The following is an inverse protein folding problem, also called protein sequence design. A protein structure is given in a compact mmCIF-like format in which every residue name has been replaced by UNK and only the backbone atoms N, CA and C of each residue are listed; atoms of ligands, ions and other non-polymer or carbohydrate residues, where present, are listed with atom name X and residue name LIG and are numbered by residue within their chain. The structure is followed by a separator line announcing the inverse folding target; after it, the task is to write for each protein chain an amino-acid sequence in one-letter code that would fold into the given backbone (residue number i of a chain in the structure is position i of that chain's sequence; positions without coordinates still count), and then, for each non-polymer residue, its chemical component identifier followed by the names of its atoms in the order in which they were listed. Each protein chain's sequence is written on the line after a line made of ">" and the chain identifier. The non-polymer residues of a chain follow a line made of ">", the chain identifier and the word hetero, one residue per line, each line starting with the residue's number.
data_IF_054464825094
#
_entry.id   IF_054464825094
#
_cell.length_a   1.000
_cell.length_b   1.000
_cell.length_c   1.000
_cell.angle_alpha   90.00
_cell.angle_beta   90.00
_cell.angle_gamma   90.00
#
_symmetry.space_group_name_H-M   'P 1'
#
loop_
_entity.id
_entity.type
_entity.pdbx_description
1 polymer ?
#
# COMPACT_ATOMS: atom_id res chain seq x y z
N UNK A 1 13.34 3.18 27.07
CA UNK A 1 11.88 2.51 26.36
C UNK A 1 12.61 2.85 24.87
N UNK A 2 11.99 1.51 23.94
CA UNK A 2 12.33 2.19 22.47
C UNK A 2 11.14 3.30 22.28
N UNK A 3 11.70 3.62 21.07
CA UNK A 3 10.43 5.08 20.41
C UNK A 3 9.49 4.08 19.11
N UNK A 4 10.35 2.68 19.31
CA UNK A 4 9.72 1.74 18.33
C UNK A 4 9.17 0.92 18.72
N UNK A 5 7.85 0.13 18.61
CA UNK A 5 7.52 -0.79 18.43
C UNK A 5 8.20 -2.43 17.74
N UNK A 6 8.13 -1.75 16.21
CA UNK A 6 9.36 -2.69 15.47
C UNK A 6 10.11 -2.44 14.54
N UNK A 7 11.33 -3.08 14.83
CA UNK A 7 12.86 -2.47 14.33
C UNK A 7 13.28 -3.20 13.45
N UNK A 8 13.31 -3.43 12.25
CA UNK A 8 14.19 -4.16 11.28
C UNK A 8 15.37 -3.95 10.49
N UNK A 9 16.87 -4.42 10.67
CA UNK A 9 17.63 -3.97 10.50
C UNK A 9 18.24 -4.78 9.28
N UNK A 10 18.55 -4.17 8.30
CA UNK A 10 19.29 -5.01 6.93
C UNK A 10 18.88 -6.19 6.92
N UNK A 11 17.42 -6.35 7.21
CA UNK A 11 16.85 -7.91 7.37
C UNK A 11 17.07 -8.45 5.73
N UNK A 12 17.16 -9.94 5.79
CA UNK A 12 17.41 -10.84 4.77
C UNK A 12 17.08 -11.94 4.98
N UNK A 13 16.31 -13.05 3.76
CA UNK A 13 15.95 -13.95 4.05
C UNK A 13 16.39 -14.46 2.34
N UNK A 14 17.09 -15.80 2.55
CA UNK A 14 17.62 -16.25 1.44
C UNK A 14 17.30 -17.97 1.55
N UNK A 15 16.24 -18.30 0.78
CA UNK A 15 15.80 -19.83 0.97
C UNK A 15 16.75 -20.67 0.06
N UNK A 16 16.43 -21.76 0.78
CA UNK A 16 17.36 -23.12 0.41
C UNK A 16 17.54 -23.33 -1.28
N UNK A 17 18.86 -23.41 -1.82
CA UNK A 17 19.09 -23.29 -3.20
C UNK A 17 18.96 -21.95 -3.66
N UNK A 18 19.54 -20.63 -2.88
CA UNK A 18 19.98 -19.48 -3.28
C UNK A 18 19.03 -18.29 -3.42
N UNK A 19 17.34 -18.76 -3.65
CA UNK A 19 16.52 -17.65 -3.96
C UNK A 19 16.63 -16.45 -2.51
N UNK A 20 16.84 -15.57 -3.33
CA UNK A 20 16.71 -14.01 -2.57
C UNK A 20 14.87 -13.50 -2.61
N UNK A 21 14.74 -13.52 -0.98
CA UNK A 21 13.42 -13.97 -0.87
C UNK A 21 13.04 -12.11 -0.46
N UNK A 22 13.98 -11.86 0.50
CA UNK A 22 14.04 -10.38 1.19
C UNK A 22 15.75 -9.74 1.49
N UNK A 23 16.07 -8.79 0.63
CA UNK A 23 17.42 -8.19 0.57
C UNK A 23 17.68 -6.83 1.53
N UNK A 24 18.23 -7.11 2.86
CA UNK A 24 18.33 -5.68 3.03
C UNK A 24 17.31 -4.69 3.60
N UNK A 25 16.11 -5.37 4.53
CA UNK A 25 15.21 -4.58 4.38
C UNK A 25 15.17 -3.91 6.02
N UNK A 26 15.31 -2.84 6.04
CA UNK A 26 15.56 -1.97 7.09
C UNK A 26 13.91 -0.72 7.22
N UNK A 27 13.50 -0.73 8.70
CA UNK A 27 12.12 -0.78 9.04
C UNK A 27 11.73 0.02 10.48
N UNK A 28 11.29 1.24 10.89
CA UNK A 28 10.94 1.51 12.23
C UNK A 28 9.52 1.76 12.01
N UNK A 29 8.83 1.07 13.15
CA UNK A 29 7.61 1.52 13.00
C UNK A 29 7.63 1.82 14.53
N UNK A 30 6.63 2.69 14.49
CA UNK A 30 6.21 3.64 16.02
C UNK A 30 5.07 2.84 16.67
N UNK A 31 5.24 3.10 17.72
CA UNK A 31 3.98 2.81 18.53
C UNK A 31 2.81 2.95 18.35
N UNK A 32 1.55 1.91 18.16
CA UNK A 32 0.32 2.32 17.62
C UNK A 32 0.33 3.03 16.14
N UNK A 33 1.04 2.50 15.31
CA UNK A 33 1.30 2.65 13.71
C UNK A 33 0.38 1.68 13.05
N UNK A 34 -0.37 1.91 12.18
CA UNK A 34 -0.48 0.93 10.89
C UNK A 34 0.25 1.39 9.44
N UNK A 35 0.83 -0.32 9.61
CA UNK A 35 1.82 -0.02 8.47
C UNK A 35 1.45 -1.12 7.05
N UNK A 36 1.22 -0.39 5.66
CA UNK A 36 0.88 -1.37 4.87
C UNK A 36 1.76 -2.05 4.51
N UNK A 37 1.81 -3.05 3.62
CA UNK A 37 3.33 -3.98 2.77
C UNK A 37 2.36 -4.07 1.38
N UNK A 38 2.54 -4.08 0.19
CA UNK A 38 2.25 -3.83 -1.05
C UNK A 38 3.45 -3.78 -2.01
N UNK A 39 2.93 -4.69 -3.12
CA UNK A 39 3.82 -5.28 -4.11
C UNK A 39 3.44 -6.33 -4.50
N UNK A 40 4.05 -6.40 -5.82
CA UNK A 40 3.57 -7.86 -6.74
C UNK A 40 3.50 -9.21 -5.87
N UNK A 41 2.61 -10.41 -7.01
CA UNK A 41 3.04 -11.80 -5.71
C UNK A 41 4.69 -11.92 -5.85
N UNK A 42 4.82 -12.23 -5.08
CA UNK A 42 6.36 -12.89 -4.96
C UNK A 42 7.23 -12.34 -4.86
N UNK A 43 6.87 -11.11 -4.02
CA UNK A 43 8.06 -9.99 -3.72
C UNK A 43 8.27 -9.34 -2.15
N UNK A 44 8.33 -10.77 -1.77
CA UNK A 44 8.47 -10.55 -0.43
C UNK A 44 7.64 -10.28 0.87
N UNK A 45 6.63 -9.99 0.74
CA UNK A 45 5.79 -9.24 2.07
C UNK A 45 5.13 -10.41 2.73
N UNK A 46 4.54 -11.41 2.53
CA UNK A 46 4.39 -12.26 3.42
C UNK A 46 5.53 -13.37 4.16
N UNK A 47 6.50 -13.22 3.53
CA UNK A 47 8.10 -13.79 3.58
C UNK A 47 8.67 -12.59 4.67
N UNK A 48 8.74 -11.45 4.47
CA UNK A 48 9.05 -10.28 5.56
C UNK A 48 7.77 -10.56 6.93
N UNK A 49 6.37 -10.47 6.54
CA UNK A 49 5.48 -11.02 7.85
C UNK A 49 5.82 -12.27 8.59
N UNK A 50 6.57 -13.12 7.90
CA UNK A 50 6.39 -14.56 8.39
C UNK A 50 7.60 -14.26 9.48
N UNK A 51 8.51 -13.82 8.73
CA UNK A 51 10.00 -13.71 9.86
C UNK A 51 9.42 -12.34 11.06
N UNK A 52 8.62 -11.77 10.69
CA UNK A 52 8.54 -10.72 11.94
C UNK A 52 7.39 -12.01 13.32
N UNK A 53 6.44 -12.34 12.67
CA UNK A 53 6.17 -13.38 13.23
C UNK A 53 6.96 -14.69 13.81
N UNK A 54 7.90 -15.02 13.33
CA UNK A 54 8.34 -15.86 14.25
C UNK A 54 8.65 -17.28 13.32
N UNK A 55 7.81 -17.27 12.36
CA UNK A 55 6.80 -18.71 11.23
C UNK A 55 8.16 -18.88 10.33
N UNK A 56 9.08 -17.92 10.21
CA UNK A 56 9.99 -18.41 9.12
C UNK A 56 11.84 -17.55 9.60
N UNK A 57 12.67 -18.20 9.19
CA UNK A 57 13.65 -17.62 9.99
C UNK A 57 14.59 -16.70 9.23
N UNK A 58 15.23 -16.26 9.74
CA UNK A 58 15.85 -14.63 9.20
C UNK A 58 17.14 -15.66 8.68
N UNK A 59 17.76 -14.70 7.39
CA UNK A 59 18.96 -15.51 7.12
C UNK A 59 20.21 -14.43 7.77
N UNK A 60 19.97 -13.31 7.69
CA UNK A 60 21.32 -12.34 8.26
C UNK A 60 20.45 -11.08 8.42
N UNK A 61 20.95 -9.76 9.34
CA UNK A 61 20.47 -8.95 9.90
C UNK A 61 19.29 -8.87 11.55
N UNK A 62 18.79 -7.87 11.74
CA UNK A 62 18.05 -7.89 13.32
C UNK A 62 16.58 -7.69 13.12
N UNK A 63 16.22 -8.71 14.05
CA UNK A 63 14.89 -7.77 14.23
C UNK A 63 14.62 -7.44 15.80
N UNK A 64 14.16 -6.11 16.30
CA UNK A 64 13.75 -5.96 17.45
C UNK A 64 12.26 -5.72 17.70
N UNK A 65 11.83 -5.50 18.72
CA UNK A 65 10.25 -5.44 19.00
C UNK A 65 10.40 -4.82 20.39
N UNK A 66 9.77 -3.25 20.57
CA UNK A 66 10.23 -2.76 21.85
C UNK A 66 11.86 -2.78 22.36
N UNK A 67 12.73 -2.67 21.43
CA UNK A 67 14.03 -2.68 21.54
C UNK A 67 14.49 -4.45 22.03
N UNK A 68 14.22 -4.72 22.49
CA UNK A 68 14.81 -6.22 22.43
C UNK A 68 14.76 -7.54 21.17
N UNK A 69 15.92 -7.52 20.91
CA UNK A 69 16.09 -8.87 19.63
C UNK A 69 15.42 -9.83 19.95
N UNK A 70 14.58 -10.09 18.73
CA UNK A 70 13.98 -11.47 18.52
C UNK A 70 14.14 -11.62 17.18
N UNK A 71 15.18 -12.06 16.92
CA UNK A 71 15.83 -12.39 15.56
C UNK A 71 15.17 -13.84 16.01
N UNK A 72 16.07 -14.73 16.55
CA UNK A 72 15.97 -16.30 16.60
C UNK A 72 14.93 -16.75 17.71
N UNK A 73 14.28 -15.87 18.08
CA UNK A 73 13.08 -16.29 19.05
C UNK A 73 11.78 -16.81 18.57
N UNK A 74 11.40 -17.69 18.96
CA UNK A 74 10.38 -19.14 18.23
C UNK A 74 8.97 -18.21 18.50
N UNK A 75 8.27 -18.61 17.56
CA UNK A 75 7.07 -17.91 17.60
C UNK A 75 6.21 -17.91 18.35
N UNK A 76 5.67 -18.57 19.50
CA UNK A 76 5.49 -18.85 20.38
C UNK A 76 6.03 -17.94 21.88
N UNK A 77 6.56 -17.45 21.67
CA UNK A 77 7.23 -16.59 22.79
C UNK A 77 7.68 -14.78 21.93
N UNK A 78 6.79 -14.71 20.70
CA UNK A 78 7.06 -13.16 20.52
C UNK A 78 5.81 -12.42 21.00
N UNK A 79 5.44 -11.34 20.99
CA UNK A 79 4.34 -10.47 21.63
C UNK A 79 3.48 -10.33 20.63
N UNK A 80 3.67 -11.55 19.56
CA UNK A 80 2.93 -10.49 18.24
C UNK A 80 2.07 -11.83 17.67
N UNK A 81 0.47 -11.63 17.65
CA UNK A 81 -0.39 -12.54 16.69
C UNK A 81 -0.78 -12.42 15.26
N UNK A 82 -0.47 -13.24 14.54
CA UNK A 82 -1.12 -13.12 13.16
C UNK A 82 -2.10 -14.05 12.97
N UNK A 83 -3.16 -13.01 12.17
CA UNK A 83 -4.24 -13.17 11.46
C UNK A 83 -3.97 -13.85 9.92
N UNK A 84 -4.27 -14.91 9.81
CA UNK A 84 -4.21 -15.75 8.34
C UNK A 84 -5.15 -15.43 7.65
N UNK A 85 -4.94 -15.31 5.90
CA UNK A 85 -5.79 -15.03 5.11
C UNK A 85 -6.75 -16.28 5.01
N UNK A 86 -7.10 -17.45 5.74
CA UNK A 86 -7.87 -18.03 6.13
C UNK A 86 -8.62 -18.27 7.04
N UNK A 87 -8.29 -17.09 8.12
CA UNK A 87 -8.43 -17.29 9.10
C UNK A 87 -8.14 -18.38 9.64
N UNK A 88 -7.79 -19.13 9.61
CA UNK A 88 -7.13 -20.43 10.40
C UNK A 88 -7.80 -20.40 11.69
N UNK A 89 -9.18 -20.65 11.95
CA UNK A 89 -10.68 -21.38 12.71
C UNK A 89 -10.55 -21.87 12.86
N UNK A 90 -10.38 -23.32 14.38
CA UNK A 90 -10.41 -24.25 14.66
C UNK A 90 -11.91 -25.00 14.29
N UNK A 91 -12.31 -25.66 13.23
CA UNK A 91 -13.72 -26.13 12.37
C UNK A 91 -14.50 -26.84 14.21
N UNK A 92 -13.68 -27.67 14.81
CA UNK A 92 -14.52 -28.53 15.41
C UNK A 92 -14.60 -27.54 17.38
N UNK A 93 -14.06 -26.80 17.13
CA UNK A 93 -14.89 -25.72 18.42
C UNK A 93 -15.14 -24.23 18.45
N UNK A 94 -16.03 -24.56 19.24
CA UNK A 94 -16.98 -22.87 19.04
C UNK A 94 -16.32 -21.68 18.92
N UNK A 95 -16.95 -20.38 19.17
CA UNK A 95 -16.43 -19.14 18.97
C UNK A 95 -15.50 -19.13 19.96
N UNK A 96 -16.34 -19.58 21.51
CA UNK A 96 -15.84 -19.39 22.45
C UNK A 96 -14.59 -20.35 22.68
N UNK A 97 -14.54 -21.43 22.55
CA UNK A 97 -13.37 -22.10 22.69
C UNK A 97 -12.27 -21.55 21.91
N UNK A 98 -12.34 -21.37 20.67
CA UNK A 98 -10.99 -20.62 19.77
C UNK A 98 -11.00 -19.30 20.45
N UNK A 99 -11.73 -18.78 21.24
CA UNK A 99 -11.13 -17.74 22.00
C UNK A 99 -10.51 -18.08 23.20
N UNK A 100 -10.27 -19.05 23.73
CA UNK A 100 -9.89 -19.45 25.21
C UNK A 100 -8.36 -19.98 24.58
N UNK A 101 -8.86 -20.74 23.76
CA UNK A 101 -6.77 -21.75 23.20
C UNK A 101 -6.26 -20.92 23.63
N UNK A 102 -6.03 -19.91 22.85
CA UNK A 102 -4.84 -19.13 23.05
C UNK A 102 -3.90 -19.24 24.28
N UNK A 103 -5.35 -18.23 25.41
CA UNK A 103 -4.94 -18.37 26.91
C UNK A 103 -4.70 -19.75 27.48
N UNK A 104 -5.62 -20.87 27.45
CA UNK A 104 -5.14 -21.92 28.19
C UNK A 104 -3.77 -22.59 27.47
N UNK A 105 -3.46 -22.36 26.82
CA UNK A 105 -2.23 -23.25 26.37
C UNK A 105 -0.74 -22.31 26.81
N UNK A 106 -1.12 -20.80 27.28
CA UNK A 106 -0.36 -20.11 27.80
C UNK A 106 -0.43 -20.30 29.71
N UNK A 107 -1.35 -21.48 29.89
CA UNK A 107 -1.73 -21.70 31.18
C UNK A 107 -2.27 -20.59 32.16
N UNK A 108 -2.94 -19.80 31.48
CA UNK A 108 -3.70 -18.63 31.90
C UNK A 108 -5.06 -19.51 33.02
N UNK A 109 -5.37 -18.96 34.15
CA UNK A 109 -5.78 -19.43 35.15
C UNK A 109 -7.33 -18.96 34.56
N UNK A 110 -8.34 -19.79 34.58
CA UNK A 110 -10.14 -19.63 34.03
C UNK A 110 -10.77 -18.66 34.62
N UNK A 111 -10.78 -18.32 35.40
CA UNK A 111 -11.34 -16.63 35.72
C UNK A 111 -10.69 -15.38 35.09
N UNK A 112 -9.30 -15.48 34.87
CA UNK A 112 -8.70 -14.72 33.87
C UNK A 112 -9.18 -14.74 32.31
N UNK A 113 -9.41 -15.57 32.01
CA UNK A 113 -9.32 -16.20 30.87
C UNK A 113 -11.27 -15.87 30.49
N UNK A 114 -12.02 -16.18 31.27
CA UNK A 114 -13.36 -15.52 31.05
C UNK A 114 -13.15 -14.51 31.05
N UNK A 115 -13.05 -13.46 31.59
CA UNK A 115 -12.80 -12.33 31.57
C UNK A 115 -12.19 -11.23 30.74
N UNK A 116 -11.17 -12.00 30.60
CA UNK A 116 -10.35 -11.14 28.90
C UNK A 116 -11.68 -11.97 27.61
N UNK A 117 -11.77 -13.03 27.52
CA UNK A 117 -12.67 -13.94 26.35
C UNK A 117 -14.07 -12.97 26.48
N UNK A 118 -14.63 -12.67 27.37
CA UNK A 118 -16.13 -12.01 27.56
C UNK A 118 -15.95 -10.38 26.79
N UNK A 119 -14.46 -9.80 27.60
CA UNK A 119 -14.14 -8.64 27.24
C UNK A 119 -14.21 -8.04 25.47
N UNK A 120 -13.60 -9.14 24.88
CA UNK A 120 -13.06 -9.25 23.89
C UNK A 120 -14.42 -9.87 22.43
N UNK A 121 -15.81 -10.54 23.07
CA UNK A 121 -16.74 -10.60 22.57
C UNK A 121 -17.45 -9.43 22.67
N UNK A 122 -17.35 -8.81 23.61
CA UNK A 122 -18.03 -7.16 23.70
C UNK A 122 -17.65 -6.09 22.94
N UNK A 123 -16.32 -6.27 22.44
CA UNK A 123 -15.32 -5.71 21.80
C UNK A 123 -15.66 -5.68 19.81
N UNK A 124 -15.90 -6.99 19.94
CA UNK A 124 -16.30 -7.87 18.43
C UNK A 124 -17.30 -7.66 18.03
N UNK A 125 -18.65 -7.31 18.75
CA UNK A 125 -19.67 -8.01 18.92
C UNK A 125 -19.91 -9.29 18.43
N UNK A 126 -19.37 -10.32 18.96
CA UNK A 126 -19.37 -12.04 18.69
C UNK A 126 -20.55 -12.40 19.92
N UNK A 127 -21.22 -11.79 20.78
CA UNK A 127 -22.47 -12.14 21.79
C UNK A 127 -23.40 -13.12 20.88
N UNK A 128 -23.80 -13.27 19.74
CA UNK A 128 -24.90 -13.70 19.28
C UNK A 128 -24.54 -14.82 18.71
N UNK A 129 -23.22 -15.49 18.62
CA UNK A 129 -22.44 -16.71 18.23
C UNK A 129 -21.42 -16.91 18.76
N UNK A 130 -21.42 -17.60 19.92
CA UNK A 130 -20.58 -17.70 20.85
C UNK A 130 -20.20 -19.39 20.96
N UNK A 131 -21.17 -20.17 20.81
CA UNK A 131 -21.68 -21.27 20.71
C UNK A 131 -21.52 -21.89 19.03
N UNK A 132 -21.61 -20.83 18.16
CA UNK A 132 -21.35 -21.45 16.92
C UNK A 132 -19.58 -21.82 16.30
N UNK A 133 -19.97 -22.62 15.66
CA UNK A 133 -18.58 -23.35 14.71
C UNK A 133 -18.66 -22.67 13.27
N UNK A 134 -17.47 -22.91 12.84
CA UNK A 134 -16.76 -22.10 11.57
C UNK A 134 -17.93 -21.95 10.49
N UNK A 135 -18.56 -23.23 10.49
CA UNK A 135 -19.38 -23.57 8.92
C UNK A 135 -20.88 -22.70 9.18
N UNK A 136 -21.15 -22.63 10.81
CA UNK A 136 -21.95 -21.41 10.30
C UNK A 136 -22.10 -20.17 9.92
N UNK A 137 -20.56 -19.55 10.32
CA UNK A 137 -20.33 -17.98 10.47
C UNK A 137 -20.42 -17.59 8.92
N UNK A 138 -20.59 -16.23 9.00
CA UNK A 138 -20.43 -15.77 7.64
C UNK A 138 -18.88 -15.23 7.69
N UNK A 139 -18.39 -14.42 6.50
CA UNK A 139 -17.34 -14.36 6.14
C UNK A 139 -16.48 -13.62 7.04
N UNK A 140 -17.45 -11.90 7.55
CA UNK A 140 -17.26 -11.00 8.45
C UNK A 140 -17.26 -11.53 9.94
N UNK A 141 -17.81 -12.83 10.46
CA UNK A 141 -17.87 -13.23 11.58
C UNK A 141 -16.77 -14.19 11.54
N UNK A 142 -16.04 -14.64 10.73
CA UNK A 142 -14.82 -15.79 10.63
C UNK A 142 -13.96 -14.32 11.18
N UNK A 143 -13.71 -13.34 10.03
CA UNK A 143 -13.05 -12.49 10.11
C UNK A 143 -12.86 -11.87 11.97
N UNK A 144 -13.76 -11.50 11.96
CA UNK A 144 -13.93 -11.01 13.57
C UNK A 144 -13.57 -11.83 14.77
N UNK A 145 -13.68 -13.26 14.19
CA UNK A 145 -13.68 -14.32 15.35
C UNK A 145 -11.91 -14.17 15.27
N UNK A 146 -11.12 -14.37 14.24
CA UNK A 146 -9.82 -14.18 13.85
C UNK A 146 -9.34 -13.17 14.70
N UNK A 147 -9.56 -12.13 14.47
CA UNK A 147 -9.45 -10.91 15.09
C UNK A 147 -9.24 -11.15 16.96
N UNK A 148 -10.65 -11.53 17.20
CA UNK A 148 -10.40 -11.79 18.82
C UNK A 148 -9.49 -12.72 19.00
N UNK A 149 -9.22 -14.13 18.61
CA UNK A 149 -8.18 -15.09 18.74
C UNK A 149 -6.78 -14.27 18.79
N UNK A 150 -6.51 -13.47 18.16
CA UNK A 150 -5.48 -12.98 18.14
C UNK A 150 -5.16 -11.38 19.50
N UNK A 151 -6.12 -11.03 19.03
CA UNK A 151 -6.17 -9.86 20.05
C UNK A 151 -6.56 -9.82 21.85
N UNK A 152 -7.08 -11.40 22.31
CA UNK A 152 -7.49 -11.72 23.37
C UNK A 152 -6.16 -11.94 24.20
N UNK A 153 -5.06 -12.43 23.29
CA UNK A 153 -3.33 -12.67 24.07
C UNK A 153 -2.93 -10.97 24.11
N UNK A 154 -3.49 -10.03 24.01
CA UNK A 154 -2.93 -8.60 24.05
C UNK A 154 -1.48 -8.81 23.62
N UNK A 155 -1.61 -8.84 22.14
CA UNK A 155 -0.01 -8.59 21.74
C UNK A 155 0.35 -7.16 21.67
N UNK A 156 1.31 -6.92 21.18
CA UNK A 156 2.23 -5.42 21.24
C UNK A 156 2.21 -5.28 19.38
N UNK A 157 1.90 -6.57 18.78
CA UNK A 157 2.00 -6.14 17.42
C UNK A 157 0.97 -6.64 16.72
N UNK A 158 0.04 -6.61 16.20
CA UNK A 158 -1.12 -7.40 15.33
C UNK A 158 -0.46 -7.70 13.82
N UNK A 159 -0.09 -8.82 13.37
CA UNK A 159 -0.04 -9.06 11.78
C UNK A 159 -0.95 -9.61 10.60
N UNK A 160 -1.42 -9.00 10.15
CA UNK A 160 -2.24 -9.27 8.82
C UNK A 160 -2.06 -9.71 7.96
N UNK A 161 -1.98 -11.37 7.73
CA UNK A 161 -2.02 -11.65 6.15
C UNK A 161 -2.71 -12.04 5.43
N UNK A 162 -2.94 -10.75 4.49
CA UNK A 162 -4.36 -10.57 2.95
C UNK A 162 -5.84 -10.73 3.83
N UNK A 163 -5.55 -10.01 4.81
CA UNK A 163 -7.16 -10.88 5.49
C UNK A 163 -8.47 -10.23 4.93
N UNK A 164 -8.15 -9.39 4.01
CA UNK A 164 -9.85 -8.96 2.86
C UNK A 164 -9.69 -9.76 1.79
N UNK A 165 -8.80 -10.61 1.66
CA UNK A 165 -9.04 -11.16 0.25
C UNK A 165 -10.47 -12.11 -0.20
N UNK A 166 -10.63 -12.62 0.62
CA UNK A 166 -11.76 -13.75 0.35
C UNK A 166 -13.47 -13.07 0.45
N UNK A 167 -13.00 -11.42 0.86
CA UNK A 167 -14.62 -10.94 1.15
C UNK A 167 -14.83 -10.04 -0.35
N UNK A 168 -16.27 -9.82 -0.42
CA UNK A 168 -16.75 -9.57 -1.56
C UNK A 168 -16.42 -7.47 -0.92
N UNK A 169 -16.55 -6.58 -2.36
CA UNK A 169 -16.44 -5.00 -2.27
C UNK A 169 -16.75 -4.15 -1.44
N UNK A 170 -18.73 -4.66 -0.93
CA UNK A 170 -19.24 -3.56 -0.08
C UNK A 170 -18.69 -4.20 1.17
N UNK A 171 -18.50 -5.94 2.28
CA UNK A 171 -17.97 -6.45 2.91
C UNK A 171 -16.26 -5.83 3.21
N UNK A 172 -15.76 -5.83 2.65
CA UNK A 172 -14.41 -5.59 2.11
C UNK A 172 -14.01 -3.87 2.76
N UNK A 173 -14.84 -2.99 2.23
CA UNK A 173 -14.76 -1.49 3.10
C UNK A 173 -15.25 -1.80 3.91
N UNK A 174 -16.57 -1.87 4.35
CA UNK A 174 -16.87 -2.01 6.15
C UNK A 174 -15.69 -2.47 7.01
N UNK A 175 -15.39 -3.59 6.71
CA UNK A 175 -14.07 -4.32 7.54
C UNK A 175 -12.75 -3.30 7.65
N UNK A 176 -12.47 -2.67 6.37
CA UNK A 176 -11.62 -1.61 6.40
C UNK A 176 -11.91 -0.40 7.51
N UNK A 177 -13.00 -0.03 7.33
CA UNK A 177 -13.05 1.32 8.60
C UNK A 177 -13.20 0.55 9.96
N UNK A 178 -13.80 -0.70 9.83
CA UNK A 178 -14.02 -1.62 11.27
C UNK A 178 -12.21 -1.11 11.66
N UNK A 179 -11.66 -2.39 10.84
CA UNK A 179 -10.14 -2.41 11.28
C UNK A 179 -9.34 -1.14 11.33
N UNK A 180 -8.96 0.08 10.98
CA UNK A 180 -8.56 1.25 11.34
C UNK A 180 -9.42 1.86 12.57
N UNK A 181 -10.68 2.04 12.95
CA UNK A 181 -11.38 2.19 14.33
C UNK A 181 -10.89 1.31 15.59
N UNK A 182 -10.62 -0.40 15.25
CA UNK A 182 -10.50 -1.12 16.60
C UNK A 182 -9.02 -0.67 16.80
N UNK A 183 -8.18 -0.53 15.39
CA UNK A 183 -6.38 -0.31 15.82
C UNK A 183 -6.41 0.99 15.95
N UNK A 184 -7.00 2.01 16.36
CA UNK A 184 -6.70 3.21 16.83
C UNK A 184 -7.30 3.48 18.39
N UNK A 185 -8.40 2.45 18.40
CA UNK A 185 -9.14 2.28 20.25
C UNK A 185 -8.17 1.60 21.08
N UNK A 186 -7.88 0.26 20.40
CA UNK A 186 -6.95 -0.12 21.10
C UNK A 186 -5.03 0.12 21.19
N UNK A 187 -4.73 1.33 20.72
CA UNK A 187 -3.49 1.97 20.17
C UNK A 187 -2.16 0.51 20.04
N UNK A 188 -2.31 -0.51 19.54
CA UNK A 188 -0.94 -1.39 18.98
C UNK A 188 -0.91 -1.54 17.86
N UNK A 189 0.53 -2.03 17.20
CA UNK A 189 0.70 -1.51 16.26
C UNK A 189 0.09 -2.20 14.93
N UNK A 190 -0.38 -2.44 13.77
CA UNK A 190 -0.63 -3.03 12.85
C UNK A 190 0.42 -3.04 11.64
N UNK A 191 0.85 -4.52 10.95
CA UNK A 191 1.35 -4.26 10.09
C UNK A 191 0.13 -5.63 9.22
N UNK A 192 0.22 -4.67 8.37
CA UNK A 192 -0.91 -5.38 7.17
C UNK A 192 -0.01 -5.75 5.50
N UNK A 193 -0.37 -6.91 5.12
CA UNK A 193 0.13 -7.42 3.84
C UNK A 193 -1.16 -7.60 3.01
N UNK A 194 -1.26 -6.90 1.95
CA UNK A 194 -1.82 -7.15 0.95
C UNK A 194 -1.43 -6.87 -0.55
N UNK A 195 -1.98 -6.86 -1.93
CA UNK A 195 -1.63 -7.05 -3.06
C UNK A 195 -2.37 -5.91 -3.74
N UNK A 196 -3.80 -5.65 -2.96
CA UNK A 196 -4.11 -4.57 -3.83
C UNK A 196 -3.83 -3.16 -3.10
N UNK A 197 -3.51 -2.09 -4.24
CA UNK A 197 -2.99 -0.78 -3.42
C UNK A 197 -3.92 -0.31 -3.22
N UNK A 198 -5.40 0.59 -3.45
CA UNK A 198 -6.30 0.37 -2.88
C UNK A 198 -6.67 0.48 -1.57
N UNK A 199 -6.11 -1.17 -0.75
CA UNK A 199 -6.01 -1.11 0.60
C UNK A 199 -5.13 -0.69 1.66
N UNK A 200 -3.77 -1.15 0.85
CA UNK A 200 -2.46 -0.40 1.22
C UNK A 200 -2.46 1.12 1.25
N UNK A 201 -2.97 1.83 0.63
CA UNK A 201 -3.19 3.16 0.90
C UNK A 201 -4.38 4.01 1.30
N UNK A 202 -5.45 3.14 1.40
CA UNK A 202 -6.70 3.13 2.45
C UNK A 202 -6.33 3.19 3.86
N UNK A 203 -5.74 1.87 4.73
CA UNK A 203 -5.37 1.96 5.84
C UNK A 203 -4.28 1.96 6.39
N UNK A 204 -3.00 2.21 5.85
CA UNK A 204 -1.87 2.32 5.71
C UNK A 204 -1.21 3.89 6.43
N UNK A 205 -0.78 4.27 7.77
CA UNK A 205 -0.75 5.42 8.06
C UNK A 205 0.92 5.21 7.12
N UNK A 206 1.55 4.54 7.22
CA UNK A 206 2.99 4.79 5.93
C UNK A 206 2.55 3.61 5.41
N UNK A 207 3.24 3.38 4.12
CA UNK A 207 2.92 2.42 3.27
C UNK A 207 4.61 2.11 2.83
N UNK A 208 4.69 0.56 2.74
CA UNK A 208 6.09 -0.06 1.89
C UNK A 208 5.93 -0.93 0.77
N UNK A 209 5.79 -0.22 -0.29
CA UNK A 209 5.83 -0.65 -1.63
C UNK A 209 7.63 -1.39 -1.77
N UNK A 210 6.76 -2.88 -2.62
CA UNK A 210 8.25 -4.16 -2.33
C UNK A 210 7.77 -4.23 -3.80
N UNK A 211 9.14 -4.38 -4.12
CA UNK A 211 9.36 -5.34 -5.32
C UNK A 211 10.50 -5.78 -5.55
N UNK A 212 10.34 -7.39 -6.16
CA UNK A 212 11.73 -8.46 -5.91
C UNK A 212 12.89 -8.23 -5.12
N UNK A 213 11.77 -8.65 -3.94
CA UNK A 213 12.54 -8.82 -2.70
C UNK A 213 13.26 -7.42 -2.15
N UNK A 214 13.07 -6.53 -2.56
CA UNK A 214 13.92 -5.14 -2.10
C UNK A 214 12.64 -4.17 -1.88
N UNK A 215 12.64 -2.74 -0.77
CA UNK A 215 11.86 -1.60 -0.25
C UNK A 215 12.05 -0.77 -1.76
N UNK A 216 10.93 -0.45 -2.15
CA UNK A 216 11.03 0.65 -3.92
C UNK A 216 10.97 2.18 -2.55
N UNK A 217 9.59 2.02 -1.82
CA UNK A 217 9.41 3.61 -1.18
C UNK A 217 8.77 3.11 0.71
N UNK A 218 9.45 3.81 1.27
CA UNK A 218 8.60 3.73 2.43
C UNK A 218 8.20 5.37 2.46
N UNK A 219 6.58 5.89 2.17
CA UNK A 219 5.99 6.94 2.48
C UNK A 219 4.54 6.69 3.10
N UNK A 220 4.31 7.98 3.34
CA UNK A 220 2.93 8.12 3.87
C UNK A 220 1.74 7.94 2.05
N UNK A 221 0.56 7.47 2.43
CA UNK A 221 -0.40 7.42 1.17
C UNK A 221 -0.38 8.49 0.20
N UNK A 222 -0.48 9.90 0.36
CA UNK A 222 -0.02 11.04 -0.07
C UNK A 222 0.89 11.65 -0.81
N UNK A 223 2.35 11.42 -0.25
CA UNK A 223 3.32 11.32 -0.36
C UNK A 223 3.82 10.02 -1.65
N UNK A 224 3.46 9.16 -1.45
CA UNK A 224 3.23 7.84 -2.17
C UNK A 224 2.55 7.79 -3.76
N UNK A 225 2.11 8.72 -3.73
CA UNK A 225 0.57 9.25 -4.69
C UNK A 225 1.67 10.48 -5.83
N UNK A 226 1.75 11.36 -5.09
CA UNK A 226 1.95 12.25 -5.87
C UNK A 226 3.09 12.72 -5.93
N UNK A 227 4.50 11.62 -5.01
CA UNK A 227 6.15 11.99 -5.57
C UNK A 227 6.63 10.44 -5.26
N UNK A 228 6.29 9.60 -6.39
CA UNK A 228 6.77 8.36 -6.34
C UNK A 228 8.26 8.41 -6.93
N UNK A 229 9.46 7.39 -6.27
CA UNK A 229 10.33 7.73 -6.42
C UNK A 229 11.66 6.86 -6.87
N UNK A 230 10.57 5.94 -7.46
CA UNK A 230 11.01 5.06 -9.09
C UNK A 230 10.11 4.93 -10.05
N UNK A 231 10.87 4.94 -10.78
CA UNK A 231 9.76 4.43 -12.00
C UNK A 231 8.99 2.89 -11.98
N UNK A 232 9.39 2.36 -10.81
CA UNK A 232 8.10 1.10 -10.95
C UNK A 232 7.01 1.67 -9.28
N UNK A 233 7.38 2.19 -8.53
CA UNK A 233 6.32 3.13 -7.83
C UNK A 233 5.40 4.13 -8.78
N UNK A 234 5.76 4.59 -9.80
CA UNK A 234 5.11 5.32 -10.53
C UNK A 234 4.63 4.69 -10.99
N UNK A 235 4.58 3.94 -11.72
CA UNK A 235 3.82 2.44 -12.39
C UNK A 235 3.01 1.60 -11.57
N UNK A 236 3.23 1.22 -10.47
CA UNK A 236 2.41 -0.01 -9.73
C UNK A 236 1.57 1.17 -8.71
N UNK A 237 1.96 2.42 -8.30
CA UNK A 237 0.87 2.90 -7.14
C UNK A 237 -0.06 4.00 -8.08
N UNK A 238 -1.19 4.21 -7.86
CA UNK A 238 -2.33 4.94 -8.56
C UNK A 238 -2.21 4.85 -10.14
N UNK A 239 -3.34 5.74 -10.82
CA UNK A 239 -2.92 5.98 -12.43
C UNK A 239 -2.21 7.77 -13.14
N UNK A 240 -1.27 6.99 -12.97
CA UNK A 240 -0.23 8.12 -13.70
C UNK A 240 -0.23 7.99 -14.88
N UNK A 241 -0.11 9.52 -15.65
CA UNK A 241 0.56 9.67 -16.69
C UNK A 241 1.82 9.85 -16.64
N UNK A 242 2.56 8.72 -17.55
CA UNK A 242 3.85 8.74 -17.33
C UNK A 242 4.91 8.84 -18.79
N UNK A 243 5.57 10.05 -19.02
CA UNK A 243 5.95 10.37 -20.35
C UNK A 243 7.47 10.30 -19.87
N UNK A 244 8.23 9.29 -21.11
CA UNK A 244 9.64 9.08 -21.44
C UNK A 244 10.42 9.82 -21.84
N UNK A 245 11.70 10.44 -21.37
CA UNK A 245 12.45 11.74 -21.95
C UNK A 245 14.36 11.34 -21.25
N UNK A 246 14.74 12.51 -21.52
CA UNK A 246 16.14 12.81 -20.75
C UNK A 246 16.11 14.03 -20.63
N UNK A 247 17.00 14.16 -19.24
CA UNK A 247 16.79 15.12 -18.07
C UNK A 247 17.50 16.53 -19.15
N UNK A 248 17.09 17.48 -18.95
CA UNK A 248 17.65 18.76 -19.37
C UNK A 248 17.26 19.89 -18.23
N UNK A 249 18.57 20.95 -18.13
CA UNK A 249 17.90 22.04 -17.70
C UNK A 249 17.28 21.69 -16.20
N UNK A 250 18.71 21.29 -15.68
CA UNK A 250 18.64 21.09 -13.93
C UNK A 250 18.55 22.41 -13.32
N UNK A 251 17.24 22.60 -12.79
CA UNK A 251 17.47 23.73 -11.40
C UNK A 251 16.86 22.99 -10.03
N UNK A 252 17.62 24.09 -9.36
CA UNK A 252 16.89 23.57 -7.95
C UNK A 252 15.97 23.28 -7.27
N UNK A 253 14.60 23.75 -8.28
CA UNK A 253 13.29 23.73 -8.07
C UNK A 253 12.50 22.84 -9.12
N UNK A 254 13.06 22.88 -10.09
CA UNK A 254 12.34 22.29 -11.39
C UNK A 254 13.90 21.55 -12.43
N UNK A 255 12.86 20.48 -13.07
CA UNK A 255 13.89 20.09 -14.09
C UNK A 255 13.37 20.00 -15.35
N UNK A 256 13.93 20.09 -16.82
CA UNK A 256 13.21 19.64 -18.32
C UNK A 256 13.31 18.21 -18.22
N UNK A 257 12.32 17.92 -19.17
CA UNK A 257 12.73 16.36 -19.59
C UNK A 257 12.30 16.58 -21.18
N UNK A 258 13.09 16.54 -21.91
CA UNK A 258 13.17 16.52 -23.56
C UNK A 258 12.59 15.18 -23.60
N UNK A 259 11.15 14.90 -24.21
CA UNK A 259 10.48 13.95 -24.49
C UNK A 259 10.59 14.14 -26.30
N UNK A 260 9.40 13.04 -26.61
CA UNK A 260 8.86 12.72 -28.08
C UNK A 260 8.17 13.98 -28.49
N UNK A 261 7.38 14.66 -27.48
CA UNK A 261 6.52 15.81 -27.82
C UNK A 261 6.97 17.08 -27.00
N UNK A 262 7.98 17.49 -26.96
CA UNK A 262 8.92 18.39 -26.62
C UNK A 262 9.54 18.49 -24.90
N UNK A 263 9.80 19.35 -24.61
CA UNK A 263 10.37 19.90 -23.71
C UNK A 263 9.51 20.16 -22.31
N UNK A 264 9.46 19.02 -21.27
CA UNK A 264 8.43 19.18 -20.48
C UNK A 264 8.79 19.62 -19.20
N UNK A 265 8.53 20.09 -18.17
CA UNK A 265 9.12 20.44 -16.98
C UNK A 265 8.24 19.58 -15.90
N UNK A 266 9.18 19.27 -14.68
CA UNK A 266 8.81 18.63 -13.19
C UNK A 266 9.37 19.19 -11.76
N UNK A 267 8.93 18.48 -10.59
CA UNK A 267 9.54 18.79 -9.81
C UNK A 267 10.95 17.22 -9.82
N UNK A 268 12.16 17.56 -9.43
CA UNK A 268 12.89 16.05 -9.04
C UNK A 268 12.46 15.82 -8.09
N UNK A 269 12.32 14.00 -8.21
CA UNK A 269 12.03 13.20 -7.04
C UNK A 269 13.22 12.41 -6.58
N UNK A 270 14.64 13.00 -7.02
CA UNK A 270 15.93 12.42 -6.63
C UNK A 270 16.58 13.66 -6.81
N UNK A 271 18.06 13.35 -5.71
CA UNK A 271 19.10 14.09 -5.51
C UNK A 271 19.48 14.57 -6.76
N UNK A 272 19.84 15.81 -7.00
CA UNK A 272 20.27 16.58 -8.15
C UNK A 272 22.09 16.17 -7.99
N UNK A 273 22.14 16.36 -7.12
CA UNK A 273 23.57 15.31 -7.29
C UNK A 273 24.11 14.77 -8.74
N UNK A 274 22.94 13.68 -8.56
CA UNK A 274 23.06 12.15 -9.55
C UNK A 274 22.58 12.74 -11.16
N UNK A 275 22.15 14.07 -11.14
CA UNK A 275 21.09 13.93 -12.45
C UNK A 275 22.38 14.97 -13.28
N UNK A 276 22.62 14.22 -14.68
CA UNK A 276 23.20 14.66 -15.48
C UNK A 276 22.16 14.84 -16.83
N UNK A 277 22.71 15.79 -17.48
CA UNK A 277 21.75 16.00 -18.32
C UNK A 277 22.24 15.19 -19.73
N UNK A 278 20.76 14.39 -20.47
CA UNK A 278 20.96 13.34 -21.21
C UNK A 278 20.65 11.98 -20.22
N UNK A 279 20.66 12.61 -18.99
CA UNK A 279 20.03 11.00 -18.05
C UNK A 279 18.58 10.37 -18.68
N UNK A 280 18.58 9.28 -18.55
CA UNK A 280 16.99 8.51 -19.06
C UNK A 280 15.94 9.34 -17.53
N UNK A 281 15.02 9.30 -18.02
CA UNK A 281 14.04 9.85 -17.08
C UNK A 281 12.11 10.08 -17.55
N UNK A 282 11.25 9.60 -16.44
CA UNK A 282 10.16 9.74 -16.40
C UNK A 282 9.69 10.84 -15.74
N UNK A 283 8.61 11.80 -16.49
CA UNK A 283 8.21 12.65 -15.69
C UNK A 283 6.78 12.00 -16.15
N UNK A 284 6.14 12.24 -14.21
CA UNK A 284 4.86 11.07 -14.02
C UNK A 284 3.75 12.24 -13.18
N UNK A 285 3.43 12.00 -13.74
CA UNK A 285 2.27 13.03 -13.33
C UNK A 285 0.69 12.76 -12.87
N UNK A 286 0.04 12.47 -11.54
CA UNK A 286 -1.09 12.09 -11.40
C UNK A 286 -2.15 12.14 -12.20
N UNK A 287 -3.03 11.57 -12.92
CA UNK A 287 -4.05 11.66 -13.96
C UNK A 287 -5.30 12.32 -13.83
N UNK A 288 -5.57 12.78 -12.16
CA UNK A 288 -6.58 13.28 -12.26
C UNK A 288 -6.10 15.45 -12.33
N UNK A 289 -4.81 15.27 -12.08
CA UNK A 289 -4.31 16.80 -12.64
C UNK A 289 -3.68 17.16 -13.96
N UNK A 290 -4.09 16.22 -14.93
CA UNK A 290 -4.28 16.67 -16.24
C UNK A 290 -5.78 17.23 -16.80
N UNK A 291 -6.01 18.82 -17.10
CA UNK A 291 -6.86 19.40 -17.76
C UNK A 291 -7.07 18.78 -18.90
N UNK A 292 -8.06 18.72 -19.52
CA UNK A 292 -8.47 18.82 -21.11
C UNK A 292 -9.20 20.12 -21.42
N UNK A 293 -8.70 20.65 -22.68
CA UNK A 293 -9.18 22.09 -22.73
C UNK A 293 -8.91 22.25 -24.30
N UNK A 294 -10.12 22.89 -24.95
CA UNK A 294 -10.22 23.22 -26.84
C UNK A 294 -8.59 23.38 -27.28
N UNK A 295 -8.00 23.06 -28.24
CA UNK A 295 -7.23 23.46 -28.86
C UNK A 295 -6.91 25.68 -28.84
N UNK A 296 -5.97 25.79 -29.19
CA UNK A 296 -6.14 27.12 -29.44
C UNK A 296 -6.21 28.39 -28.01
N UNK A 297 -6.60 27.84 -26.93
CA UNK A 297 -6.71 28.69 -25.79
C UNK A 297 -5.29 29.58 -25.88
N UNK A 298 -5.20 30.16 -24.36
CA UNK A 298 -4.59 31.24 -24.36
C UNK A 298 -2.76 30.22 -24.18
N UNK A 299 -1.86 31.16 -24.51
CA UNK A 299 -0.54 30.17 -23.85
C UNK A 299 -0.19 29.99 -22.86
N UNK A 300 0.21 28.34 -22.74
CA UNK A 300 0.70 27.92 -21.94
C UNK A 300 1.40 29.05 -20.42
N UNK A 301 1.28 28.87 -19.67
CA UNK A 301 1.37 29.92 -18.01
C UNK A 301 2.60 29.39 -18.46
N UNK A 302 3.86 29.90 -17.66
CA UNK A 302 5.54 30.17 -17.50
C UNK A 302 5.72 28.33 -16.51
N UNK A 303 4.90 28.25 -15.81
CA UNK A 303 4.54 26.96 -14.74
C UNK A 303 3.49 25.76 -15.62
N UNK A 304 3.48 25.73 -16.32
CA UNK A 304 2.28 24.79 -17.08
C UNK A 304 2.64 24.13 -18.52
N UNK A 305 2.96 22.96 -18.11
CA UNK A 305 2.49 21.76 -19.46
C UNK A 305 1.70 22.25 -20.10
N UNK A 306 2.30 22.07 -21.24
CA UNK A 306 0.69 21.34 -22.62
C UNK A 306 1.32 20.80 -23.89
N UNK A 307 0.40 19.79 -23.74
CA UNK A 307 0.53 18.69 -25.37
C UNK A 307 -0.56 18.69 -25.35
N UNK A 308 -0.42 18.55 -27.03
CA UNK A 308 -1.75 18.68 -27.91
C UNK A 308 -2.24 17.28 -28.41
N UNK A 309 -3.41 16.77 -28.32
CA UNK A 309 -3.45 15.06 -28.80
C UNK A 309 -4.67 15.01 -29.41
N UNK A 310 -5.22 13.54 -30.18
CA UNK A 310 -6.30 13.58 -30.40
C UNK A 310 -7.36 11.94 -29.48
N UNK A 311 -8.36 12.27 -29.12
CA UNK A 311 -8.91 11.69 -28.13
C UNK A 311 -9.39 10.72 -29.05
N UNK A 312 -9.01 8.89 -28.85
CA UNK A 312 -9.42 7.65 -28.97
C UNK A 312 -10.39 7.41 -28.62
N UNK A 313 -10.76 6.76 -27.04
CA UNK A 313 -11.67 6.58 -26.17
C UNK A 313 -12.21 7.41 -25.59
N UNK A 314 -13.61 7.62 -25.04
CA UNK A 314 -13.99 8.52 -23.89
C UNK A 314 -14.72 7.25 -23.27
N UNK A 315 -14.57 6.70 -22.57
CA UNK A 315 -15.46 5.74 -21.58
C UNK A 315 -15.88 6.04 -20.32
N UNK A 316 -17.17 6.49 -20.06
CA UNK A 316 -18.08 6.79 -18.65
C UNK A 316 -18.35 5.94 -17.74
N UNK A 317 -17.98 5.94 -16.67
CA UNK A 317 -18.15 4.83 -15.75
C UNK A 317 -18.80 5.48 -14.10
N UNK A 318 -20.13 5.56 -14.10
CA UNK A 318 -20.82 6.14 -13.42
C UNK A 318 -20.45 8.37 -13.20
N UNK A 319 -19.26 8.70 -12.21
CA UNK A 319 -19.04 9.86 -12.71
C UNK A 319 -17.71 10.03 -13.00
N UNK A 320 -16.61 9.01 -12.68
CA UNK A 320 -15.96 9.08 -13.56
C UNK A 320 -15.91 9.12 -15.18
N UNK A 321 -14.64 9.53 -15.93
CA UNK A 321 -14.23 9.17 -17.35
C UNK A 321 -12.97 8.73 -17.47
N UNK A 322 -12.91 7.87 -18.25
CA UNK A 322 -11.64 7.65 -18.88
C UNK A 322 -11.12 7.90 -19.93
N UNK A 323 -10.22 8.57 -20.28
CA UNK A 323 -10.24 9.60 -22.13
C UNK A 323 -8.80 8.84 -22.30
N UNK A 324 -8.39 8.34 -23.29
CA UNK A 324 -7.83 8.05 -23.87
C UNK A 324 -7.17 8.69 -25.27
N UNK A 325 -6.24 9.55 -25.26
CA UNK A 325 -5.34 10.40 -25.93
C UNK A 325 -4.27 10.11 -26.74
N UNK A 326 -4.45 10.12 -27.99
CA UNK A 326 -3.03 9.60 -28.87
C UNK A 326 -2.32 10.90 -28.73
N UNK A 327 -1.24 10.86 -28.79
CA UNK A 327 -0.25 12.18 -29.05
C UNK A 327 0.29 12.02 -30.19
N UNK A 328 1.04 11.12 -30.12
CA UNK A 328 1.89 10.53 -31.55
C UNK A 328 1.83 8.80 -31.75
N UNK A 329 2.58 8.62 -32.61
CA UNK A 329 2.59 6.69 -32.76
C UNK A 329 3.13 6.34 -31.59
N UNK A 330 4.23 6.98 -30.87
CA UNK A 330 4.74 6.45 -29.43
C UNK A 330 4.28 6.69 -27.98
N UNK A 331 3.19 7.84 -28.24
CA UNK A 331 3.05 8.05 -27.12
C UNK A 331 1.29 8.46 -27.02
N UNK A 332 0.28 7.42 -25.99
CA UNK A 332 -0.86 7.42 -25.54
C UNK A 332 -1.18 7.70 -24.75
N UNK A 333 -1.84 9.14 -23.78
CA UNK A 333 -1.46 8.96 -22.71
C UNK A 333 -3.30 8.71 -22.28
N UNK A 334 -3.50 7.54 -21.25
CA UNK A 334 -4.48 7.56 -20.16
C UNK A 334 -4.95 8.07 -19.58
N UNK A 335 -5.93 9.25 -19.34
CA UNK A 335 -6.74 9.89 -18.57
C UNK A 335 -8.08 9.41 -17.70
N UNK A 336 -7.79 9.55 -15.99
CA UNK A 336 -9.00 9.66 -15.48
C UNK A 336 -9.57 10.83 -14.69
N UNK A 337 -10.60 11.45 -14.93
CA UNK A 337 -11.26 12.75 -14.60
C UNK A 337 -12.74 12.59 -14.75
N UNK A 338 -13.14 13.23 -14.00
CA UNK A 338 -14.34 13.39 -13.44
C UNK A 338 -15.21 14.14 -14.37
N UNK A 339 -16.67 13.45 -14.73
CA UNK A 339 -17.71 14.26 -15.85
C UNK A 339 -18.05 15.35 -15.48
N UNK A 340 -17.97 16.44 -14.64
CA UNK A 340 -17.70 17.96 -14.54
C UNK A 340 -16.82 18.58 -15.56
N UNK A 341 -15.78 18.16 -15.19
CA UNK A 341 -14.81 18.63 -15.83
C UNK A 341 -14.53 18.78 -17.38
N UNK A 342 -15.00 17.95 -17.85
CA UNK A 342 -15.10 17.47 -19.31
C UNK A 342 -17.03 18.02 -19.65
N UNK A 343 -17.56 18.44 -19.68
CA UNK A 343 -19.33 18.61 -19.51
C UNK A 343 -18.95 20.33 -20.43
N UNK A 344 -19.05 20.02 -21.52
CA UNK A 344 -19.61 21.40 -22.50
C UNK A 344 -18.03 22.03 -22.96
N UNK A 345 -16.97 20.97 -22.56
CA UNK A 345 -15.84 20.92 -23.40
C UNK A 345 -15.28 20.34 -24.73
N UNK A 346 -16.45 19.72 -25.52
CA UNK A 346 -16.23 19.17 -26.61
C UNK A 346 -15.27 17.63 -26.29
N UNK A 347 -15.14 16.89 -25.37
CA UNK A 347 -14.30 15.95 -25.42
C UNK A 347 -14.93 14.54 -26.09
N UNK A 348 -14.99 14.64 -26.96
CA UNK A 348 -15.48 13.46 -27.88
C UNK A 348 -14.25 12.65 -28.48
N UNK A 349 -14.73 10.81 -29.38
CA UNK A 349 -13.77 10.22 -30.12
C UNK A 349 -13.49 11.29 -31.52
N UNK A 350 -12.14 11.03 -31.40
CA UNK A 350 -11.54 12.09 -32.81
C UNK A 350 -11.11 13.48 -32.61
N UNK A 351 -12.08 14.13 -31.08
CA UNK A 351 -11.63 15.64 -30.75
C UNK A 351 -9.84 16.01 -30.73
N UNK A 352 -9.67 16.97 -31.13
CA UNK A 352 -8.33 17.46 -30.75
C UNK A 352 -8.07 18.36 -29.59
N UNK A 353 -7.63 17.41 -28.67
CA UNK A 353 -7.65 18.43 -27.59
C UNK A 353 -6.05 18.88 -26.65
N UNK A 354 -6.10 20.11 -26.39
CA UNK A 354 -5.05 20.24 -25.17
C UNK A 354 -4.66 19.49 -23.82
N UNK A 355 -3.80 18.76 -23.74
CA UNK A 355 -4.01 18.59 -21.83
C UNK A 355 -2.38 19.33 -21.21
N UNK A 356 -3.28 19.92 -20.42
CA UNK A 356 -2.79 20.94 -19.70
C UNK A 356 -2.28 20.86 -18.03
N UNK A 357 -1.58 20.99 -17.31
CA UNK A 357 -1.10 20.74 -16.13
C UNK A 357 -0.04 21.12 -15.71
N UNK A 358 0.17 21.79 -14.46
CA UNK A 358 1.01 22.84 -13.85
C UNK A 358 2.29 21.69 -13.87
N UNK A 359 3.50 22.60 -13.60
CA UNK A 359 4.96 21.70 -13.47
C UNK A 359 4.87 20.99 -11.88
N UNK A 360 4.76 21.85 -11.12
CA UNK A 360 4.45 21.59 -9.89
C UNK A 360 3.85 20.19 -9.35
N UNK A 361 2.77 19.68 -10.21
CA UNK A 361 1.87 18.42 -9.74
C UNK A 361 2.80 17.32 -10.61
N UNK A 362 3.57 17.34 -11.64
CA UNK A 362 4.40 16.37 -11.98
C UNK A 362 5.66 15.95 -10.98
N UNK A 363 6.02 15.40 -10.72
CA UNK A 363 7.82 14.52 -10.61
C UNK A 363 8.49 13.19 -11.36
N UNK A 364 9.64 14.27 -11.75
CA UNK A 364 10.65 13.46 -12.67
C UNK A 364 11.41 12.36 -12.10
N UNK A 365 11.23 11.22 -12.19
CA UNK A 365 11.84 9.83 -11.49
C UNK A 365 13.12 9.63 -12.32
N UNK A 366 14.38 9.06 -11.93
CA UNK A 366 15.19 8.55 -12.87
C UNK A 366 14.33 7.16 -13.54
N UNK A 367 14.53 6.78 -14.65
CA UNK A 367 14.03 5.11 -15.00
C UNK A 367 15.20 4.30 -15.26
N UNK A 368 15.37 3.82 -14.26
CA UNK A 368 16.21 2.99 -14.03
C UNK A 368 15.83 1.75 -15.14
N UNK A 369 17.22 1.10 -15.91
CA UNK A 369 16.85 -0.11 -16.40
C UNK A 369 16.55 -1.23 -15.61
#
# INVERSE_FOLDING_TARGET
>A
MSQFDLELKSLQKIYPGGTLAVEGFDLNVQKGEFISFVGPSGCGKTTTLRMIAGLESITSGDLLIRGRNFTNVPAEKRPTATIFQNYAIFPHMSVYQNLCFGLEVRGMPSNKIKKKVDAIIDTLELGDVTDAREAALSGGQKQRVALARGLVTEPDILLLDEPLGALDANLRKSIQEELKILQRDLGITFVFVTHAQSEALAMGDRVVVMNAGRVEQISDPFELYTRPKSGFVARFIGRNTIIKGQIKNVSKKHAGVQTSVGLLAGVPGFDLSIAQNGTLAMLVTPSEYVDLREPGGPKAQADENRITGTVQHVNQIGHVVHVDVRVNDALSIKLETHREKIVGKGVVQGAEMDLCWKVERSTIVMDAA
#
